data_IF_230615721115
#
_entry.id   IF_230615721115
#
_cell.length_a   1.000
_cell.length_b   1.000
_cell.length_c   1.000
_cell.angle_alpha   90.00
_cell.angle_beta   90.00
_cell.angle_gamma   90.00
#
_symmetry.space_group_name_H-M   'P 1'
#
loop_
_entity.id
_entity.type
_entity.pdbx_description
1 polymer ?
#
# COMPACT_ATOMS: atom_id res chain seq x y z
N UNK A 1 24.44 -14.03 -65.22
CA UNK A 1 24.50 -15.06 -64.33
C UNK A 1 24.37 -14.12 -62.70
N UNK A 2 23.07 -14.16 -62.55
CA UNK A 2 23.74 -13.20 -60.44
C UNK A 2 24.66 -14.80 -59.92
N UNK A 3 25.55 -14.02 -59.15
CA UNK A 3 26.48 -15.42 -58.07
C UNK A 3 25.16 -15.84 -57.13
N UNK A 4 25.23 -16.41 -56.75
CA UNK A 4 23.95 -17.00 -55.98
C UNK A 4 24.93 -16.77 -54.04
N UNK A 5 25.56 -16.08 -54.11
CA UNK A 5 26.21 -15.71 -52.83
C UNK A 5 26.15 -14.80 -52.40
N UNK A 6 25.25 -13.69 -53.46
CA UNK A 6 24.81 -12.84 -52.49
C UNK A 6 23.50 -12.71 -51.77
N UNK A 7 22.69 -13.59 -52.46
CA UNK A 7 21.57 -14.00 -52.04
C UNK A 7 21.14 -14.54 -50.67
N UNK A 8 22.20 -15.13 -50.33
CA UNK A 8 22.29 -16.01 -49.11
C UNK A 8 22.86 -14.49 -47.81
N UNK A 9 23.70 -13.71 -48.46
CA UNK A 9 24.12 -12.62 -47.14
C UNK A 9 22.43 -11.84 -46.97
N UNK A 10 22.14 -11.53 -48.30
CA UNK A 10 20.58 -10.64 -48.02
C UNK A 10 19.86 -11.46 -46.47
N UNK A 11 19.54 -12.20 -46.63
CA UNK A 11 18.65 -13.32 -45.87
C UNK A 11 19.11 -13.77 -44.83
N UNK A 12 20.11 -13.26 -44.06
CA UNK A 12 21.28 -13.68 -42.87
C UNK A 12 20.76 -12.13 -42.29
N UNK A 13 21.07 -10.95 -43.17
CA UNK A 13 20.81 -9.74 -42.21
C UNK A 13 18.99 -9.36 -41.66
N UNK A 14 18.23 -9.74 -43.15
CA UNK A 14 17.37 -10.03 -42.67
C UNK A 14 16.41 -10.37 -41.61
N UNK A 15 17.01 -11.41 -41.24
CA UNK A 15 17.05 -12.55 -39.99
C UNK A 15 17.15 -11.60 -38.84
N UNK A 16 18.49 -11.14 -38.63
CA UNK A 16 19.06 -10.37 -37.42
C UNK A 16 18.50 -9.36 -36.89
N UNK A 17 17.55 -8.53 -38.09
CA UNK A 17 16.69 -7.52 -37.83
C UNK A 17 15.48 -7.71 -37.43
N UNK A 18 14.99 -8.54 -37.95
CA UNK A 18 13.94 -9.12 -37.37
C UNK A 18 14.10 -9.49 -35.97
N UNK A 19 15.06 -10.35 -34.95
CA UNK A 19 15.15 -10.34 -33.91
C UNK A 19 14.96 -9.32 -32.96
N UNK A 20 15.73 -8.39 -33.97
CA UNK A 20 15.96 -6.61 -32.97
C UNK A 20 14.53 -6.19 -32.54
N UNK A 21 13.99 -6.46 -33.23
CA UNK A 21 12.37 -5.73 -33.10
C UNK A 21 11.51 -6.12 -32.27
N UNK A 22 11.69 -7.49 -32.36
CA UNK A 22 10.74 -8.50 -31.34
C UNK A 22 11.15 -8.38 -29.82
N UNK A 23 11.91 -7.16 -29.51
CA UNK A 23 12.86 -6.98 -28.23
C UNK A 23 12.11 -5.98 -27.89
N UNK A 24 11.22 -4.95 -28.61
CA UNK A 24 10.90 -3.75 -28.55
C UNK A 24 9.25 -3.49 -27.96
N UNK A 25 8.76 -4.29 -28.39
CA UNK A 25 7.27 -4.14 -28.29
C UNK A 25 7.06 -4.47 -26.83
N UNK A 26 6.56 -3.75 -25.79
CA UNK A 26 6.36 -4.15 -24.53
C UNK A 26 4.36 -5.09 -25.01
N UNK A 27 4.71 -6.68 -25.08
CA UNK A 27 3.63 -7.28 -25.64
C UNK A 27 2.93 -6.89 -24.04
N UNK A 28 3.06 -6.24 -23.33
CA UNK A 28 1.89 -5.55 -22.14
C UNK A 28 0.69 -4.74 -23.06
N UNK A 29 0.37 -5.18 -23.75
CA UNK A 29 -0.96 -5.00 -24.64
C UNK A 29 -1.74 -6.48 -23.70
N UNK A 30 -2.13 -6.54 -22.31
CA UNK A 30 -2.76 -7.08 -21.76
C UNK A 30 -4.39 -6.72 -22.50
N UNK A 31 -5.05 -7.65 -22.49
CA UNK A 31 -6.49 -7.62 -22.85
C UNK A 31 -7.14 -7.35 -21.56
N UNK A 32 -7.93 -6.05 -22.18
CA UNK A 32 -8.83 -5.13 -20.87
C UNK A 32 -10.22 -6.24 -20.52
N UNK A 33 -9.33 -7.93 -19.71
CA UNK A 33 -10.58 -8.01 -19.34
C UNK A 33 -10.10 -7.78 -18.11
N UNK A 34 -11.22 -7.16 -17.95
CA UNK A 34 -11.27 -6.51 -16.23
C UNK A 34 -10.73 -7.01 -15.32
N UNK A 35 -10.05 -5.89 -14.12
CA UNK A 35 -9.65 -6.21 -13.24
C UNK A 35 -9.80 -7.29 -11.94
N UNK A 36 -10.79 -8.27 -12.59
CA UNK A 36 -11.68 -9.33 -11.78
C UNK A 36 -10.71 -10.43 -11.76
N UNK A 37 -9.62 -11.15 -12.50
CA UNK A 37 -9.72 -12.56 -12.67
C UNK A 37 -8.93 -12.95 -12.75
N UNK A 38 -7.91 -12.40 -12.70
CA UNK A 38 -6.31 -12.92 -12.54
C UNK A 38 -5.25 -13.15 -11.30
N UNK A 39 -5.33 -13.20 -10.32
CA UNK A 39 -4.03 -13.09 -8.72
C UNK A 39 -3.56 -11.86 -9.00
N UNK A 40 -4.42 -10.30 -9.27
CA UNK A 40 -3.85 -9.27 -8.67
C UNK A 40 -5.01 -9.17 -7.44
N UNK A 41 -4.19 -8.60 -6.03
CA UNK A 41 -5.06 -8.85 -5.07
C UNK A 41 -6.74 -8.22 -5.10
N UNK A 42 -7.58 -9.06 -3.79
CA UNK A 42 -8.86 -9.05 -3.69
C UNK A 42 -8.95 -7.28 -3.88
N UNK A 43 -9.49 -6.56 -4.48
CA UNK A 43 -10.15 -5.15 -4.23
C UNK A 43 -11.46 -5.29 -3.08
N UNK A 44 -10.54 -4.63 -1.64
CA UNK A 44 -11.91 -4.82 -0.93
C UNK A 44 -11.59 -3.02 -0.43
N UNK A 45 -12.86 -3.08 0.87
CA UNK A 45 -12.82 -1.83 1.37
C UNK A 45 -12.16 -2.25 2.70
N UNK A 46 -11.46 -1.45 3.19
CA UNK A 46 -10.74 -1.50 4.50
C UNK A 46 -11.42 -0.93 5.89
N UNK A 47 -12.07 -1.99 6.49
CA UNK A 47 -12.44 -0.85 8.18
C UNK A 47 -11.62 -1.05 9.34
N UNK A 48 -11.82 -0.19 9.86
CA UNK A 48 -10.76 -0.30 10.85
C UNK A 48 -11.67 -0.40 12.50
N UNK A 49 -11.04 -1.17 13.14
CA UNK A 49 -11.41 -1.69 14.30
C UNK A 49 -10.53 -1.31 15.59
N UNK A 50 -11.07 -0.65 16.32
CA UNK A 50 -10.52 -0.15 17.71
C UNK A 50 -11.40 -0.12 19.02
N UNK A 51 -11.17 0.00 19.75
CA UNK A 51 -11.92 0.45 21.31
C UNK A 51 -13.08 0.97 20.75
N UNK A 52 -14.04 0.70 21.77
CA UNK A 52 -15.64 1.46 21.56
C UNK A 52 -15.42 1.95 22.74
N UNK A 53 -15.94 3.09 22.63
CA UNK A 53 -16.26 3.77 24.26
C UNK A 53 -18.11 2.63 24.56
N UNK A 54 -18.31 2.53 25.78
CA UNK A 54 -19.54 1.77 25.96
C UNK A 54 -20.82 2.60 25.75
N UNK A 55 -20.73 3.66 25.52
CA UNK A 55 -21.53 4.56 25.20
C UNK A 55 -22.19 5.02 23.15
N UNK A 56 -21.09 4.48 22.58
CA UNK A 56 -20.96 5.12 21.05
C UNK A 56 -22.06 4.36 20.65
N UNK A 57 -22.86 4.71 19.67
CA UNK A 57 -23.34 3.89 18.44
C UNK A 57 -22.31 3.12 17.51
N UNK A 58 -22.96 1.86 17.17
CA UNK A 58 -22.15 1.16 16.33
C UNK A 58 -22.14 1.74 15.14
N UNK A 59 -20.80 2.58 15.06
CA UNK A 59 -20.30 3.35 13.65
C UNK A 59 -18.97 2.10 13.19
N UNK A 60 -18.98 2.15 11.85
CA UNK A 60 -18.12 1.80 10.85
C UNK A 60 -17.04 2.42 10.50
N UNK A 61 -16.08 2.38 10.64
CA UNK A 61 -14.93 3.62 10.04
C UNK A 61 -14.19 2.54 9.11
N UNK A 62 -13.70 3.57 7.93
CA UNK A 62 -13.27 2.97 7.03
C UNK A 62 -12.42 3.68 6.47
N UNK A 63 -11.13 3.34 6.11
CA UNK A 63 -10.16 3.55 5.55
C UNK A 63 -10.17 4.72 4.15
N UNK A 64 -9.98 5.89 4.16
CA UNK A 64 -10.31 6.54 3.47
C UNK A 64 -9.24 7.28 2.57
N UNK A 65 -8.94 7.34 1.30
CA UNK A 65 -7.99 8.37 0.54
C UNK A 65 -8.56 9.58 0.99
N UNK A 66 -7.39 10.66 0.05
CA UNK A 66 -8.59 12.26 0.09
C UNK A 66 -9.29 11.84 -0.84
N UNK A 67 -10.61 12.69 -0.94
CA UNK A 67 -11.72 13.41 -1.97
C UNK A 67 -10.89 13.68 -3.09
N UNK A 68 -12.04 12.80 -3.99
CA UNK A 68 -11.59 13.65 -5.81
C UNK A 68 -10.53 13.05 -6.46
N UNK A 69 -9.73 11.80 -6.27
CA UNK A 69 -8.62 11.42 -6.84
C UNK A 69 -7.32 12.17 -6.40
N UNK A 70 -7.11 12.84 -5.71
CA UNK A 70 -6.19 13.74 -5.16
C UNK A 70 -5.57 12.99 -4.28
N UNK A 71 -3.71 12.58 -4.81
CA UNK A 71 -3.04 12.10 -3.86
C UNK A 71 -2.74 12.93 -2.53
N UNK A 72 -2.53 11.90 -1.68
CA UNK A 72 -2.54 12.34 0.03
C UNK A 72 -2.71 11.88 1.30
N UNK A 73 -2.89 12.26 2.47
CA UNK A 73 -3.21 11.54 3.82
C UNK A 73 -3.91 11.06 3.82
N UNK A 74 -3.72 9.54 4.13
CA UNK A 74 -4.92 8.50 4.13
C UNK A 74 -5.61 8.99 5.59
N UNK A 75 -6.89 8.36 5.81
CA UNK A 75 -7.37 9.08 7.15
C UNK A 75 -8.85 7.95 7.28
N UNK A 76 -9.29 7.99 8.62
CA UNK A 76 -10.25 7.45 8.25
C UNK A 76 -11.65 8.15 8.79
N UNK A 77 -12.72 8.08 7.69
CA UNK A 77 -14.30 8.28 8.20
C UNK A 77 -15.03 7.04 8.64
N UNK A 78 -15.89 7.84 9.46
CA UNK A 78 -16.84 7.04 10.51
C UNK A 78 -18.25 7.18 9.34
N UNK A 79 -18.72 5.94 8.96
CA UNK A 79 -19.90 5.87 8.53
C UNK A 79 -19.88 6.16 6.96
N UNK A 80 -18.65 6.34 6.19
CA UNK A 80 -18.52 6.20 5.05
C UNK A 80 -20.10 5.69 4.31
N UNK A 81 -20.55 6.18 3.39
CA UNK A 81 -21.55 5.93 2.41
C UNK A 81 -20.87 5.02 1.07
N UNK A 82 -20.10 5.73 0.76
CA UNK A 82 -19.39 5.07 -0.58
C UNK A 82 -18.08 5.25 0.05
N UNK A 83 -17.03 4.04 1.06
CA UNK A 83 -15.76 3.79 1.11
C UNK A 83 -15.02 3.62 0.33
N UNK A 84 -13.42 3.63 0.20
CA UNK A 84 -12.13 3.68 -0.96
C UNK A 84 -12.54 2.02 -0.78
N UNK A 85 -12.09 1.89 -1.62
CA UNK A 85 -11.56 0.44 -2.01
C UNK A 85 -9.97 0.52 -2.37
N UNK A 86 -9.45 -0.80 -1.71
CA UNK A 86 -7.77 -1.01 -1.65
C UNK A 86 -7.64 -2.61 -2.16
N UNK A 87 -6.67 -2.91 -2.23
CA UNK A 87 -6.03 -4.32 -2.72
C UNK A 87 -4.43 -4.34 -2.46
N UNK A 88 -3.73 -5.51 -2.33
CA UNK A 88 -2.33 -5.68 -2.22
C UNK A 88 -1.68 -6.21 -3.46
N UNK A 89 -1.12 -5.72 -3.68
CA UNK A 89 0.14 -6.39 -5.18
C UNK A 89 1.06 -6.56 -5.10
N UNK A 90 2.24 -7.48 -4.82
CA UNK A 90 3.61 -8.07 -4.78
C UNK A 90 4.23 -6.95 -3.57
N UNK A 91 3.24 -6.94 -2.09
CA UNK A 91 3.71 -6.63 -1.04
C UNK A 91 3.25 -4.89 -1.13
N UNK A 92 2.76 -4.29 -2.15
CA UNK A 92 2.32 -3.11 -2.02
C UNK A 92 0.63 -2.98 -1.65
N UNK A 93 0.73 -1.96 -0.48
CA UNK A 93 -0.83 -1.43 -0.65
C UNK A 93 -1.69 -0.28 -1.65
N UNK A 94 -2.17 -1.02 -2.29
CA UNK A 94 -2.49 0.13 -3.19
C UNK A 94 -4.51 0.70 -3.31
N UNK A 95 -4.23 2.22 -3.15
CA UNK A 95 -5.99 2.76 -3.34
C UNK A 95 -6.57 2.27 -4.70
N UNK A 96 -7.32 1.96 -5.31
CA UNK A 96 -8.26 1.73 -5.89
C UNK A 96 -9.63 3.05 -6.40
N UNK A 97 -9.10 3.91 -7.52
CA UNK A 97 -9.89 4.92 -7.70
C UNK A 97 -10.79 4.71 -8.61
N UNK A 98 -9.78 3.85 -10.06
CA UNK A 98 -10.94 3.69 -11.42
C UNK A 98 -10.05 2.97 -11.95
N UNK A 99 -10.70 2.41 -13.31
CA UNK A 99 -9.91 1.38 -14.24
C UNK A 99 -8.35 1.93 -14.40
N UNK A 100 -8.71 3.30 -14.84
CA UNK A 100 -7.42 3.91 -15.52
C UNK A 100 -6.51 5.03 -14.25
N UNK A 101 -6.64 4.66 -12.40
CA UNK A 101 -6.23 5.24 -11.76
C UNK A 101 -6.38 4.55 -10.02
N UNK A 102 -4.84 4.13 -10.18
CA UNK A 102 -4.43 3.72 -8.64
C UNK A 102 -3.41 4.41 -7.65
N UNK A 103 -3.05 4.61 -6.68
CA UNK A 103 -2.45 5.00 -5.82
C UNK A 103 -1.51 3.77 -5.16
N UNK A 104 -0.80 4.27 -5.52
CA UNK A 104 0.24 3.48 -3.93
C UNK A 104 -0.05 3.96 -2.83
N UNK A 105 -0.45 3.66 -1.41
CA UNK A 105 -0.11 3.77 -0.39
C UNK A 105 1.52 3.52 0.60
N UNK A 106 1.45 4.54 0.50
CA UNK A 106 3.36 4.93 1.07
C UNK A 106 2.83 5.38 2.47
N UNK A 107 4.00 4.85 3.28
CA UNK A 107 4.96 4.83 4.54
C UNK A 107 5.68 6.20 4.41
N UNK A 108 5.36 7.40 5.12
CA UNK A 108 6.23 8.18 5.38
C UNK A 108 6.81 8.51 6.43
N UNK A 109 7.92 8.80 7.12
CA UNK A 109 8.45 9.38 7.91
C UNK A 109 8.15 10.90 7.87
N UNK A 110 7.24 11.46 8.86
CA UNK A 110 6.91 12.90 9.22
C UNK A 110 7.31 13.57 10.15
N UNK A 111 8.29 13.96 10.25
CA UNK A 111 8.62 15.08 11.74
C UNK A 111 8.21 15.18 12.63
N UNK A 112 8.27 15.02 13.40
CA UNK A 112 7.74 15.21 14.75
C UNK A 112 8.52 15.49 15.60
N UNK A 113 8.10 16.17 16.76
CA UNK A 113 9.33 16.80 17.82
C UNK A 113 10.22 16.08 18.52
N UNK A 114 9.54 14.83 18.57
CA UNK A 114 10.21 13.92 19.55
C UNK A 114 10.50 12.18 19.11
N UNK A 115 9.47 11.60 18.46
CA UNK A 115 9.82 10.85 17.44
C UNK A 115 8.91 11.00 15.94
N UNK A 116 9.21 10.40 14.62
CA UNK A 116 8.84 10.76 13.55
C UNK A 116 7.87 9.64 13.25
N UNK A 117 6.80 10.04 13.80
CA UNK A 117 5.58 8.62 13.40
C UNK A 117 5.40 8.26 11.83
N UNK A 118 5.17 7.06 11.66
CA UNK A 118 5.35 6.46 9.94
C UNK A 118 3.93 7.13 9.81
N UNK A 119 3.39 7.74 8.90
CA UNK A 119 2.16 8.29 8.05
C UNK A 119 1.84 7.52 7.16
N UNK A 120 0.43 7.26 6.76
CA UNK A 120 0.33 6.47 5.27
C UNK A 120 -0.36 7.60 4.83
N UNK A 121 0.02 7.47 3.41
CA UNK A 121 -0.11 8.45 2.49
C UNK A 121 -0.37 8.12 0.64
N UNK A 122 -1.38 7.90 0.41
CA UNK A 122 -1.52 7.73 -0.80
C UNK A 122 -1.24 8.84 -2.06
N UNK A 123 -0.40 8.30 -2.74
CA UNK A 123 0.47 9.00 -3.79
C UNK A 123 0.33 8.54 -5.01
N UNK A 124 1.16 9.38 -6.43
CA UNK A 124 1.06 9.49 -8.03
C UNK A 124 1.97 8.24 -7.90
N UNK A 125 3.13 7.93 -6.62
CA UNK A 125 4.35 7.44 -7.39
C UNK A 125 4.75 6.48 -5.96
N UNK A 126 5.31 4.88 -5.91
CA UNK A 126 6.20 4.47 -5.24
C UNK A 126 7.12 5.66 -5.08
N UNK A 127 6.78 5.57 -3.18
CA UNK A 127 7.53 6.04 -2.27
C UNK A 127 7.86 6.02 -0.60
N UNK A 128 8.64 6.75 0.07
CA UNK A 128 8.17 6.84 1.58
C UNK A 128 9.42 5.81 1.77
N UNK A 129 8.98 4.89 2.90
CA UNK A 129 9.98 4.11 3.83
C UNK A 129 9.94 2.52 2.42
N UNK A 130 11.13 1.87 2.16
CA UNK A 130 11.65 1.15 1.35
C UNK A 130 11.70 0.06 2.10
N UNK A 131 11.25 -1.05 1.21
CA UNK A 131 11.83 -2.28 2.08
C UNK A 131 10.63 -2.88 2.46
N UNK A 132 9.70 -1.92 3.06
CA UNK A 132 8.59 -2.58 3.60
C UNK A 132 7.66 -3.60 2.73
N UNK A 133 6.54 -4.38 3.37
CA UNK A 133 6.20 -5.08 2.83
C UNK A 133 4.27 -5.04 3.31
N UNK A 134 3.49 -4.96 2.85
CA UNK A 134 2.21 -5.11 2.98
C UNK A 134 1.18 -6.51 2.81
N UNK A 135 0.67 -7.04 3.58
CA UNK A 135 0.16 -8.24 3.72
C UNK A 135 -0.90 -8.52 4.47
N UNK A 136 -2.04 -9.38 3.87
CA UNK A 136 -3.11 -9.59 4.93
C UNK A 136 -2.53 -11.07 5.43
N UNK A 137 -3.26 -10.88 6.83
CA UNK A 137 -3.38 -12.52 7.72
C UNK A 137 -4.54 -12.44 8.08
N UNK A 138 -5.37 -13.55 7.47
CA UNK A 138 -6.97 -13.77 7.77
C UNK A 138 -7.75 -12.20 7.43
N UNK A 139 -8.29 -11.50 7.73
CA UNK A 139 -9.18 -9.97 7.63
C UNK A 139 -8.34 -9.00 8.16
N UNK A 140 -6.96 -9.12 8.98
CA UNK A 140 -6.24 -8.06 9.46
C UNK A 140 -5.21 -7.82 8.17
N UNK A 141 -4.92 -6.33 8.00
CA UNK A 141 -3.63 -6.10 7.57
C UNK A 141 -2.73 -6.22 7.97
N UNK A 142 -1.30 -6.30 7.62
CA UNK A 142 -0.33 -5.66 8.43
C UNK A 142 1.00 -5.12 7.05
N UNK A 143 1.64 -4.59 7.83
CA UNK A 143 2.96 -3.91 7.14
C UNK A 143 4.28 -4.06 7.95
N UNK A 144 5.00 -5.22 7.32
CA UNK A 144 5.94 -5.64 7.61
C UNK A 144 7.12 -4.74 7.23
N UNK A 145 7.97 -3.96 8.27
CA UNK A 145 8.71 -2.68 8.54
C UNK A 145 10.08 -3.86 8.27
N UNK A 146 10.73 -3.13 7.20
CA UNK A 146 12.15 -4.05 6.64
C UNK A 146 12.96 -3.85 7.66
N UNK A 147 13.18 -3.06 8.73
CA UNK A 147 14.32 -2.66 9.83
C UNK A 147 14.21 -3.47 10.75
N UNK A 148 14.09 -5.22 10.16
CA UNK A 148 13.86 -6.41 11.22
C UNK A 148 15.63 -6.92 10.31
N UNK A 149 16.14 -6.24 10.07
CA UNK A 149 18.05 -7.01 9.83
C UNK A 149 18.63 -6.20 10.84
N UNK A 150 18.92 -7.49 12.23
CA UNK A 150 19.15 -6.71 13.76
C UNK A 150 20.62 -6.22 13.36
N UNK A 151 21.36 -6.12 12.41
CA UNK A 151 22.47 -5.25 12.66
C UNK A 151 22.34 -3.80 12.62
N UNK A 152 21.34 -2.95 12.57
CA UNK A 152 21.54 -1.83 13.07
C UNK A 152 21.10 -1.22 14.21
N UNK A 153 20.46 -1.88 14.63
CA UNK A 153 19.90 -2.40 16.34
C UNK A 153 21.24 -2.26 16.96
N UNK A 154 22.09 -3.43 16.81
CA UNK A 154 23.32 -3.79 17.38
C UNK A 154 24.22 -3.21 17.66
N UNK A 155 24.03 -1.70 16.53
CA UNK A 155 24.91 -0.64 17.17
C UNK A 155 24.78 0.30 17.99
N UNK A 156 23.75 0.40 18.09
CA UNK A 156 23.18 1.05 19.51
C UNK A 156 22.36 0.20 20.69
N UNK A 157 22.80 -0.09 21.94
CA UNK A 157 22.70 -0.88 22.60
C UNK A 157 21.18 0.02 23.22
N UNK A 158 20.07 0.55 22.92
CA UNK A 158 19.45 1.30 23.14
C UNK A 158 17.98 -0.03 23.31
N UNK A 159 18.19 -1.62 24.11
CA UNK A 159 17.19 -2.19 24.05
C UNK A 159 15.70 -1.71 24.61
N UNK A 160 15.52 -0.38 24.47
CA UNK A 160 14.29 0.12 24.66
C UNK A 160 14.06 0.27 22.97
N UNK A 161 14.66 0.74 21.70
CA UNK A 161 14.21 0.71 20.58
C UNK A 161 13.46 -0.42 19.93
N UNK A 162 13.94 -1.72 20.28
CA UNK A 162 13.73 -2.94 19.69
C UNK A 162 11.69 -3.31 20.26
N UNK A 163 11.32 -2.47 21.33
CA UNK A 163 10.14 -2.96 22.00
C UNK A 163 8.68 -3.04 20.52
N UNK A 164 9.58 -1.87 20.26
CA UNK A 164 8.52 -1.01 19.29
C UNK A 164 8.19 -1.34 17.94
N UNK A 165 9.17 -1.77 17.08
CA UNK A 165 8.66 -2.69 15.84
C UNK A 165 7.97 -3.60 15.46
N UNK A 166 7.79 -4.08 16.73
CA UNK A 166 6.68 -4.82 16.90
C UNK A 166 5.06 -4.93 16.82
N UNK A 167 4.42 -3.84 16.44
CA UNK A 167 3.21 -2.95 16.15
C UNK A 167 3.13 -3.54 14.69
N UNK A 168 2.98 -4.53 13.81
CA UNK A 168 2.62 -4.87 13.15
C UNK A 168 1.28 -5.19 12.93
N UNK A 169 0.68 -4.61 12.20
CA UNK A 169 -0.72 -4.06 12.07
C UNK A 169 -1.80 -3.49 13.03
N UNK A 170 -0.92 -2.67 14.17
CA UNK A 170 -1.40 -1.77 14.78
C UNK A 170 -1.43 -0.38 14.60
N UNK A 171 -2.64 0.33 14.24
CA UNK A 171 -2.97 1.68 13.70
C UNK A 171 -3.29 2.55 14.66
N UNK A 172 -3.28 3.81 14.70
CA UNK A 172 -3.80 4.76 15.16
C UNK A 172 -3.84 5.75 14.68
N UNK A 173 -5.06 6.58 14.85
CA UNK A 173 -5.90 8.05 14.04
C UNK A 173 -5.96 8.87 15.28
N UNK A 174 -5.07 10.10 14.40
CA UNK A 174 -5.05 11.27 15.50
C UNK A 174 -5.37 12.46 14.55
N UNK A 175 -5.82 12.72 15.68
CA UNK A 175 -6.50 14.67 15.44
C UNK A 175 -5.84 15.55 15.71
N UNK A 176 -4.84 16.01 14.70
CA UNK A 176 -4.01 17.22 15.21
C UNK A 176 -5.21 18.92 15.05
N UNK A 177 -4.68 19.52 15.33
CA UNK A 177 -5.46 21.09 15.76
C UNK A 177 -5.54 21.89 14.79
N UNK A 178 -4.46 21.41 13.69
CA UNK A 178 -4.47 22.64 12.55
C UNK A 178 -5.21 21.49 11.50
N UNK A 179 -5.80 20.75 11.48
CA UNK A 179 -6.50 20.14 10.51
C UNK A 179 -6.22 19.12 9.62
N UNK A 180 -5.21 18.36 9.67
CA UNK A 180 -5.11 17.09 9.23
C UNK A 180 -4.98 15.91 10.57
N UNK A 181 -5.93 15.08 9.97
CA UNK A 181 -6.32 13.82 10.49
C UNK A 181 -5.72 13.15 10.29
N UNK A 182 -4.84 11.47 10.46
CA UNK A 182 -4.49 10.77 9.47
C UNK A 182 -4.02 9.50 10.46
N UNK A 183 -3.49 8.73 9.35
CA UNK A 183 -3.66 7.03 9.84
C UNK A 183 -2.30 6.79 10.06
N UNK A 184 -1.79 6.57 10.80
CA UNK A 184 -0.02 6.12 11.29
C UNK A 184 -0.39 5.11 12.44
N UNK A 185 1.14 4.69 11.78
CA UNK A 185 1.72 3.46 12.44
C UNK A 185 2.85 3.87 13.60
N UNK A 186 3.06 3.97 15.12
CA UNK A 186 3.97 4.87 16.23
C UNK A 186 4.59 3.70 16.67
N UNK A 187 5.11 4.16 17.25
CA UNK A 187 6.29 3.83 17.69
C UNK A 187 6.15 4.28 19.22
N UNK A 188 5.69 5.45 19.13
CA UNK A 188 5.80 6.59 20.53
C UNK A 188 4.69 8.11 20.39
N UNK A 189 3.45 7.93 20.74
CA UNK A 189 2.79 9.21 20.33
C UNK A 189 1.87 9.63 22.40
N UNK A 190 1.88 8.61 23.18
CA UNK A 190 1.07 8.85 24.04
C UNK A 190 1.79 10.36 24.83
N UNK A 191 3.09 10.26 24.47
CA UNK A 191 3.66 11.89 25.32
C UNK A 191 3.86 12.64 24.76
N UNK A 192 3.63 13.39 23.47
CA UNK A 192 3.05 14.33 22.63
C UNK A 192 2.35 14.97 23.00
N UNK A 193 0.93 15.04 24.01
CA UNK A 193 -0.07 15.33 23.99
C UNK A 193 -0.94 15.39 22.51
N UNK A 194 -0.79 14.28 21.96
CA UNK A 194 -1.86 14.35 20.79
C UNK A 194 -2.77 13.20 21.50
N UNK A 195 -4.27 13.21 20.87
CA UNK A 195 -5.38 12.63 21.09
C UNK A 195 -5.20 11.82 19.45
N UNK A 196 -4.94 10.32 20.30
CA UNK A 196 -5.03 9.12 18.77
C UNK A 196 -5.11 7.58 19.78
N UNK A 197 -5.94 7.52 18.92
CA UNK A 197 -6.86 6.64 19.12
C UNK A 197 -6.15 4.78 18.43
N UNK A 198 -6.00 3.91 19.08
CA UNK A 198 -5.52 2.87 18.54
C UNK A 198 -6.44 1.92 17.92
N UNK A 199 -6.45 1.32 16.67
CA UNK A 199 -7.08 1.01 15.95
C UNK A 199 -6.35 -0.75 14.86
N UNK A 200 -7.28 -1.49 14.16
CA UNK A 200 -6.40 -1.95 13.54
C UNK A 200 -7.24 -2.42 11.79
N UNK A 201 -6.27 -2.34 10.80
CA UNK A 201 -6.99 -2.61 9.82
C UNK A 201 -7.76 -3.83 9.30
N UNK A 202 -9.10 -4.10 8.41
CA UNK A 202 -9.48 -5.52 8.42
C UNK A 202 -10.40 -5.84 6.59
N UNK A 203 -10.38 -6.67 6.07
CA UNK A 203 -11.13 -6.52 5.27
C UNK A 203 -12.01 -7.84 5.10
N UNK A 204 -12.89 -7.83 4.83
CA UNK A 204 -14.14 -8.88 5.28
C UNK A 204 -14.80 -9.56 4.29
N UNK A 205 -14.00 -9.25 2.80
CA UNK A 205 -14.86 -9.62 1.21
C UNK A 205 -14.33 -10.49 1.35
N UNK A 206 -13.34 -11.82 2.45
CA UNK A 206 -13.82 -12.94 2.07
C UNK A 206 -15.36 -13.92 2.78
N UNK A 207 -15.68 -14.71 1.91
CA UNK A 207 -17.01 -15.99 1.80
C UNK A 207 -18.25 -15.21 1.75
N UNK A 208 -18.87 -15.20 0.13
CA UNK A 208 -19.26 -15.84 -0.55
C UNK A 208 -19.40 -17.09 -0.53
N UNK A 209 -19.64 -18.00 0.29
CA UNK A 209 -19.32 -19.63 -0.32
C UNK A 209 -20.15 -19.58 -1.28
N UNK A 210 -19.78 -20.26 -2.68
CA UNK A 210 -20.98 -20.29 -3.61
C UNK A 210 -21.77 -21.65 -3.55
N UNK A 211 -22.79 -21.37 -2.77
CA UNK A 211 -23.89 -22.23 -2.57
C UNK A 211 -24.24 -22.72 -4.24
#
# INVERSE_FOLDING_TARGET
MFSSSSTRILSLFTLILTIAFASAVPWDVGSRSSISSTSGGIITHIEAMGPRHMNEIGHTRHLMGLPRGVPGNVTMKVNARVPDTFFVRKGQLYQYVNDTTIYPVNVHNVTMPRVPPLQLRAERKPDGLRGGTWRFAGSMLYYDFPGRDDDYVLKENNAEYLKYFRSQGLFYYCDFYETTSGVFMFYYLQDAGVDCHPFTLHSFVHEKKQQ
#
